data_IF_497859520227
#
_entry.id   IF_497859520227
#
_cell.length_a   1.000
_cell.length_b   1.000
_cell.length_c   1.000
_cell.angle_alpha   90.00
_cell.angle_beta   90.00
_cell.angle_gamma   90.00
#
_symmetry.space_group_name_H-M   'P 1'
#
loop_
_entity.id
_entity.type
_entity.pdbx_description
1 polymer ?
#
# COMPACT_ATOMS: atom_id res chain seq x y z
N UNK A 1 5.83 12.00 8.41
CA UNK A 1 5.80 11.72 6.69
C UNK A 1 5.02 11.39 5.92
N UNK A 2 4.55 11.75 4.62
CA UNK A 2 3.57 10.87 3.90
C UNK A 2 4.15 10.61 2.42
N UNK A 3 3.85 9.25 2.28
CA UNK A 3 4.60 8.60 1.09
C UNK A 3 3.10 8.11 0.31
N UNK A 4 3.22 8.83 -0.86
CA UNK A 4 2.39 8.23 -2.10
C UNK A 4 2.55 7.55 -2.85
N UNK A 5 1.87 5.82 -3.03
CA UNK A 5 2.02 5.42 -4.21
C UNK A 5 0.57 5.30 -4.97
N UNK A 6 1.09 5.60 -6.28
CA UNK A 6 -0.54 5.77 -7.20
C UNK A 6 -0.10 4.81 -8.61
N UNK A 7 -1.19 4.17 -8.82
CA UNK A 7 -1.45 3.46 -10.02
C UNK A 7 -2.74 3.51 -10.97
N UNK A 8 -2.82 3.29 -12.11
CA UNK A 8 -3.97 2.74 -13.00
C UNK A 8 -4.29 1.10 -12.76
N UNK A 9 -5.14 1.01 -12.63
CA UNK A 9 -5.99 -0.23 -13.04
C UNK A 9 -5.54 -1.62 -12.49
N UNK A 10 -4.42 -1.92 -11.66
CA UNK A 10 -4.24 -3.07 -10.51
C UNK A 10 -4.49 -3.06 -9.23
N UNK A 11 -5.70 -2.50 -8.79
CA UNK A 11 -5.67 -2.17 -7.17
C UNK A 11 -4.90 -3.56 -6.76
N UNK A 12 -4.70 -4.45 -6.36
CA UNK A 12 -3.74 -5.65 -5.82
C UNK A 12 -2.62 -5.20 -5.76
N UNK A 13 -1.39 -4.73 -6.66
CA UNK A 13 -0.38 -4.16 -6.66
C UNK A 13 0.01 -2.76 -5.19
N UNK A 14 -0.74 -2.21 -5.59
CA UNK A 14 -0.50 -1.04 -4.78
C UNK A 14 -0.50 -1.27 -2.99
N UNK A 15 -1.57 -1.90 -3.07
CA UNK A 15 -2.09 -2.46 -1.71
C UNK A 15 -1.13 -3.11 -1.52
N UNK A 16 -0.47 -4.49 -2.61
CA UNK A 16 0.40 -5.55 -2.02
C UNK A 16 1.58 -4.54 -1.47
N UNK A 17 1.95 -3.14 -1.81
CA UNK A 17 3.15 -2.59 -1.48
C UNK A 17 3.16 -2.36 0.09
N UNK A 18 1.79 -1.50 0.15
CA UNK A 18 1.20 -1.37 1.46
C UNK A 18 1.41 -2.26 2.12
N UNK A 19 0.42 -3.25 2.73
CA UNK A 19 0.84 -4.63 3.00
C UNK A 19 2.25 -4.75 3.38
N UNK A 20 2.73 -5.11 2.37
CA UNK A 20 4.67 -5.45 2.93
C UNK A 20 5.10 -4.47 3.59
N UNK A 21 5.22 -3.20 3.46
CA UNK A 21 5.28 -2.08 4.92
C UNK A 21 4.90 -2.83 5.69
N UNK A 22 3.45 -2.77 6.00
CA UNK A 22 2.90 -3.05 6.95
C UNK A 22 3.19 -4.41 7.60
N UNK A 23 3.45 -5.17 6.68
CA UNK A 23 4.23 -6.84 7.61
C UNK A 23 5.31 -6.32 8.42
N UNK A 24 6.37 -5.55 7.60
CA UNK A 24 7.71 -5.48 7.72
C UNK A 24 8.02 -4.78 9.05
N UNK A 25 7.23 -3.68 9.29
CA UNK A 25 7.18 -2.98 10.49
C UNK A 25 6.33 -3.72 11.88
N UNK A 26 5.15 -4.74 11.68
CA UNK A 26 4.68 -5.23 12.62
C UNK A 26 5.53 -6.44 12.76
N UNK A 27 5.55 -7.20 11.83
CA UNK A 27 5.59 -8.56 11.81
C UNK A 27 7.59 -8.97 12.30
N UNK A 28 8.20 -8.10 11.32
CA UNK A 28 9.84 -8.50 11.65
C UNK A 28 10.07 -6.98 12.19
N UNK A 29 9.41 -6.20 13.31
CA UNK A 29 10.49 -5.15 13.61
C UNK A 29 9.61 -4.49 14.85
N UNK A 30 8.22 -5.69 15.14
CA UNK A 30 6.81 -5.06 16.24
C UNK A 30 6.84 -4.00 16.45
N UNK A 31 7.10 -3.21 15.29
CA UNK A 31 6.26 -2.02 15.30
C UNK A 31 4.93 -1.66 15.21
N UNK A 32 4.38 -0.86 15.69
CA UNK A 32 2.59 -1.22 16.08
C UNK A 32 2.39 -0.27 14.52
N UNK A 33 1.79 -0.95 13.31
CA UNK A 33 1.34 -0.17 12.58
C UNK A 33 -0.08 -0.62 12.34
N UNK A 34 -1.30 0.69 11.64
CA UNK A 34 -2.72 0.55 11.36
C UNK A 34 -2.97 0.75 9.45
N UNK A 35 -3.82 0.24 9.03
CA UNK A 35 -3.91 0.12 7.97
C UNK A 35 -5.34 0.39 7.98
N UNK A 36 -6.18 1.46 7.04
CA UNK A 36 -7.42 1.47 7.08
C UNK A 36 -7.60 1.04 5.36
N UNK A 37 -8.19 0.06 5.35
CA UNK A 37 -8.84 -0.30 4.08
C UNK A 37 -10.06 -0.39 3.65
N UNK A 38 -10.04 0.98 2.82
CA UNK A 38 -11.67 1.35 2.36
C UNK A 38 -12.06 0.20 0.71
N UNK A 39 -10.63 -0.62 0.51
CA UNK A 39 -11.21 -1.85 -0.76
C UNK A 39 -11.40 -3.07 -0.01
N UNK A 40 -10.32 -3.73 0.61
CA UNK A 40 -10.22 -4.85 1.00
C UNK A 40 -10.61 -5.78 2.21
N UNK A 41 -11.81 -6.42 2.51
CA UNK A 41 -11.60 -6.76 3.96
C UNK A 41 -10.56 -7.25 4.55
N UNK A 42 -10.96 -7.39 6.29
CA UNK A 42 -9.67 -7.68 7.30
C UNK A 42 -9.18 -9.61 6.71
N UNK A 43 -10.24 -9.71 6.31
CA UNK A 43 -9.94 -11.37 5.97
C UNK A 43 -9.21 -11.21 4.71
N UNK A 44 -9.60 -10.90 3.68
CA UNK A 44 -8.62 -10.71 2.77
C UNK A 44 -7.32 -10.21 3.07
N UNK A 45 -7.17 -8.82 3.75
CA UNK A 45 -5.68 -8.29 4.33
C UNK A 45 -5.09 -9.74 4.84
N UNK A 46 -5.73 -10.29 6.17
CA UNK A 46 -4.96 -11.43 6.82
C UNK A 46 -4.52 -12.59 5.65
N UNK A 47 -5.35 -12.71 4.97
CA UNK A 47 -5.00 -14.39 3.60
C UNK A 47 -3.60 -13.82 2.63
N UNK A 48 -3.95 -12.74 2.94
CA UNK A 48 -2.44 -11.70 2.06
C UNK A 48 -1.31 -11.35 2.76
N UNK A 49 -1.47 -11.27 4.06
CA UNK A 49 -0.21 -11.37 5.02
C UNK A 49 -0.01 -12.85 5.20
N UNK A 50 -1.30 -13.52 5.63
CA UNK A 50 -0.20 -15.13 5.86
C UNK A 50 0.61 -15.79 4.83
N UNK A 51 0.14 -15.62 3.46
CA UNK A 51 0.23 -15.67 2.12
C UNK A 51 1.56 -15.89 2.03
N UNK A 52 2.30 -14.51 2.27
CA UNK A 52 3.32 -13.88 2.46
C UNK A 52 4.14 -14.10 3.59
N UNK A 53 4.28 -14.61 4.56
CA UNK A 53 5.10 -14.72 5.43
C UNK A 53 4.91 -16.41 5.56
N UNK A 54 3.80 -17.37 4.80
CA UNK A 54 3.92 -18.74 5.17
C UNK A 54 4.93 -19.28 3.90
N UNK A 55 5.00 -18.07 2.92
CA UNK A 55 4.98 -18.76 1.34
C UNK A 55 4.06 -19.63 0.74
N UNK A 56 2.68 -19.63 1.53
CA UNK A 56 1.78 -20.28 0.57
C UNK A 56 0.99 -19.90 -0.30
N UNK A 57 1.18 -20.57 -1.57
CA UNK A 57 0.42 -19.83 -2.92
C UNK A 57 -1.11 -18.98 -2.15
N UNK A 58 -1.40 -18.07 -2.39
CA UNK A 58 -2.87 -17.47 -2.25
C UNK A 58 -3.62 -17.85 -3.09
N UNK A 59 -3.48 -18.56 -3.90
CA UNK A 59 -4.34 -19.40 -4.83
C UNK A 59 -4.98 -20.40 -3.97
N UNK A 60 -4.06 -21.57 -3.20
CA UNK A 60 -4.34 -22.56 -2.38
C UNK A 60 -5.37 -22.11 -1.30
N UNK A 61 -5.14 -21.21 -0.78
CA UNK A 61 -5.14 -20.54 0.13
C UNK A 61 -7.19 -20.41 -0.08
N UNK A 62 -7.25 -19.99 -1.12
CA UNK A 62 -8.41 -19.28 -1.78
C UNK A 62 -9.44 -20.81 -2.01
N UNK A 63 -8.96 -21.86 -2.94
CA UNK A 63 -9.64 -22.75 -3.63
C UNK A 63 -9.26 -23.71 -2.49
N UNK A 64 -8.72 -23.67 -1.28
CA UNK A 64 -9.13 -24.81 -0.30
C UNK A 64 -8.23 -26.13 -0.66
N UNK A 65 -7.28 -25.79 -1.74
CA UNK A 65 -6.15 -27.14 -2.11
C UNK A 65 -4.97 -26.74 -1.49
N UNK A 66 -4.72 -26.65 -0.18
CA UNK A 66 -3.26 -26.83 0.26
C UNK A 66 -3.18 -28.37 0.82
N UNK A 67 -1.76 -28.24 0.04
CA UNK A 67 -1.01 -29.62 0.21
C UNK A 67 -1.03 -29.64 2.39
N UNK A 68 -0.74 -30.77 3.15
CA UNK A 68 0.12 -30.90 4.01
C UNK A 68 1.32 -29.98 4.57
N UNK A 69 2.17 -29.78 3.42
CA UNK A 69 3.42 -29.05 3.62
C UNK A 69 3.03 -27.59 3.30
N UNK A 70 1.69 -27.23 2.86
CA UNK A 70 0.96 -25.65 2.86
C UNK A 70 0.39 -25.28 4.05
N UNK A 71 -0.59 -26.19 4.93
CA UNK A 71 -0.48 -26.40 6.11
C UNK A 71 0.66 -25.76 6.81
N UNK A 72 1.47 -27.24 7.24
CA UNK A 72 2.82 -26.88 7.84
C UNK A 72 3.55 -25.76 8.21
N UNK A 73 3.67 -25.10 6.86
CA UNK A 73 4.43 -23.24 6.64
C UNK A 73 3.14 -22.70 7.42
N UNK A 74 1.81 -22.77 7.13
CA UNK A 74 1.09 -21.98 7.79
C UNK A 74 1.00 -22.24 9.23
N UNK A 75 0.83 -23.13 9.61
CA UNK A 75 0.63 -23.09 11.28
C UNK A 75 1.97 -22.83 11.91
N UNK A 76 3.67 -23.06 11.14
CA UNK A 76 4.38 -22.50 11.76
C UNK A 76 4.42 -20.58 12.04
N UNK A 77 3.82 -19.90 10.38
CA UNK A 77 3.82 -18.48 10.87
C UNK A 77 2.48 -17.90 11.68
N UNK A 78 1.28 -18.91 12.05
CA UNK A 78 0.17 -18.27 12.10
C UNK A 78 0.14 -17.25 13.85
N UNK A 79 1.04 -17.67 14.56
CA UNK A 79 1.23 -16.85 15.96
C UNK A 79 1.75 -15.54 15.49
N UNK A 80 3.31 -15.51 14.91
CA UNK A 80 3.75 -14.38 14.45
C UNK A 80 2.76 -13.11 13.53
N UNK A 81 2.09 -13.54 12.59
CA UNK A 81 1.16 -12.63 12.38
C UNK A 81 -0.39 -12.44 13.12
N UNK A 82 -0.83 -12.93 14.29
CA UNK A 82 -1.95 -13.12 15.29
C UNK A 82 -1.14 -12.00 16.19
N UNK A 83 0.30 -11.98 16.62
CA UNK A 83 0.60 -11.70 17.64
C UNK A 83 1.52 -10.18 17.41
N UNK A 84 1.29 -9.98 15.89
CA UNK A 84 2.10 -8.65 15.35
C UNK A 84 1.37 -7.85 15.91
N UNK A 85 1.88 -6.39 15.98
CA UNK A 85 0.93 -5.14 16.47
C UNK A 85 0.15 -4.23 15.28
N UNK A 86 -0.41 -5.17 14.23
CA UNK A 86 -0.78 -4.82 13.11
C UNK A 86 -2.22 -4.77 13.42
N UNK A 87 -2.91 -3.29 13.16
CA UNK A 87 -4.23 -3.01 13.10
C UNK A 87 -4.72 -2.83 11.74
N UNK A 88 -6.04 -4.15 11.62
CA UNK A 88 -7.13 -3.51 10.47
C UNK A 88 -8.15 -3.18 10.73
N UNK A 89 -8.00 -1.67 9.70
CA UNK A 89 -9.94 -1.08 9.80
C UNK A 89 -10.42 -1.35 8.75
N UNK A 90 -11.33 -1.88 8.15
CA UNK A 90 -11.96 -2.34 7.11
C UNK A 90 -13.25 -1.36 7.14
N UNK A 91 -13.33 -0.75 7.90
CA UNK A 91 -15.29 0.02 8.26
C UNK A 91 -15.04 0.28 6.97
N UNK A 92 -16.27 0.43 6.43
CA UNK A 92 -17.10 0.92 5.38
C UNK A 92 -17.60 2.45 5.48
N UNK A 93 -17.00 3.78 4.81
CA UNK A 93 -17.46 4.95 4.91
C UNK A 93 -16.39 5.72 5.32
N UNK A 94 -15.14 5.29 6.15
CA UNK A 94 -14.36 6.54 6.86
C UNK A 94 -14.08 7.27 6.20
N UNK A 95 -14.26 8.24 7.37
CA UNK A 95 -14.23 9.54 7.62
C UNK A 95 -12.71 10.04 7.90
N UNK A 96 -11.76 11.21 7.04
CA UNK A 96 -10.60 11.76 7.66
C UNK A 96 -10.59 11.85 9.83
N UNK A 97 -12.01 12.34 9.75
CA UNK A 97 -12.18 12.68 11.54
C UNK A 97 -11.86 11.43 12.52
N UNK A 98 -12.26 10.25 11.59
CA UNK A 98 -12.76 8.65 11.88
C UNK A 98 -11.07 8.21 12.04
N UNK A 99 -10.27 8.76 10.93
CA UNK A 99 -9.04 7.76 10.98
C UNK A 99 -7.95 8.37 12.15
N UNK A 100 -8.32 10.19 11.82
CA UNK A 100 -7.67 10.96 12.93
C UNK A 100 -7.50 10.48 14.72
N UNK A 101 -8.87 10.40 14.89
CA UNK A 101 -9.16 9.87 15.98
C UNK A 101 -8.86 8.43 16.29
N UNK A 102 -8.98 7.28 15.70
CA UNK A 102 -8.34 6.22 16.01
C UNK A 102 -6.65 6.17 16.03
N UNK A 103 -6.12 7.10 14.83
CA UNK A 103 -4.52 7.43 14.96
C UNK A 103 -4.16 7.64 16.24
N UNK A 104 -4.94 9.06 16.59
CA UNK A 104 -3.99 9.47 18.43
C UNK A 104 -4.67 7.90 19.17
N UNK A 105 -5.51 7.56 18.96
CA UNK A 105 -5.93 6.56 20.35
C UNK A 105 -4.24 5.14 20.16
N UNK A 106 -4.56 4.84 19.01
CA UNK A 106 -3.28 4.10 19.08
C UNK A 106 -2.04 4.53 19.40
N UNK A 107 -1.76 5.84 18.75
CA UNK A 107 -0.39 6.53 19.62
C UNK A 107 -0.45 6.75 20.93
N UNK A 108 -1.58 6.60 21.45
CA UNK A 108 -1.68 7.13 22.88
C UNK A 108 -1.35 5.67 23.25
N UNK A 109 -2.51 4.82 22.78
CA UNK A 109 -2.28 3.47 23.83
C UNK A 109 -1.19 2.51 23.07
N UNK A 110 -0.75 2.59 22.03
CA UNK A 110 0.27 0.87 21.68
C UNK A 110 1.25 1.66 20.74
N UNK A 111 1.99 2.85 21.40
CA UNK A 111 2.90 3.54 20.27
C UNK A 111 2.79 3.38 18.50
N UNK A 112 1.79 3.79 17.84
CA UNK A 112 1.98 4.00 16.48
C UNK A 112 3.05 4.84 16.00
N UNK A 113 3.45 3.32 15.08
CA UNK A 113 4.74 3.77 14.32
C UNK A 113 4.30 4.21 12.77
N UNK A 114 3.53 3.74 12.13
CA UNK A 114 2.94 3.65 10.97
C UNK A 114 1.72 3.76 10.60
N UNK A 115 1.25 4.56 9.82
CA UNK A 115 -0.20 4.63 9.14
C UNK A 115 -0.24 4.60 7.39
N UNK A 116 -0.95 3.51 7.23
CA UNK A 116 -1.25 2.85 5.75
C UNK A 116 -3.11 3.60 5.42
N UNK A 117 -2.97 4.40 4.09
CA UNK A 117 -4.51 4.30 3.88
C UNK A 117 -4.41 3.88 2.58
N UNK A 118 -5.69 2.35 2.10
CA UNK A 118 -5.97 2.36 0.98
C UNK A 118 -7.48 2.20 0.68
N UNK A 119 -7.73 3.17 -0.67
CA UNK A 119 -6.99 3.99 -0.97
C UNK A 119 -7.77 5.59 -1.21
N UNK A 120 -6.84 6.35 -1.42
CA UNK A 120 -7.61 8.14 -1.34
C UNK A 120 -8.85 8.07 -1.80
N UNK A 121 -9.23 7.50 -2.77
CA UNK A 121 -10.36 8.10 -3.75
C UNK A 121 -11.75 7.08 -3.14
N UNK A 122 -11.41 6.70 -2.57
CA UNK A 122 -12.56 5.68 -1.85
C UNK A 122 -13.17 6.67 -0.50
N UNK A 123 -12.52 7.61 0.08
CA UNK A 123 -12.43 8.65 1.41
C UNK A 123 -14.17 9.22 1.12
N UNK A 124 -14.58 9.53 1.91
CA UNK A 124 -15.57 10.23 1.80
C UNK A 124 -15.33 11.66 2.68
N UNK A 125 -15.10 13.41 2.51
CA UNK A 125 -15.71 13.97 3.22
C UNK A 125 -16.63 14.17 4.10
N UNK A 126 -17.74 13.31 3.83
CA UNK A 126 -19.06 13.47 4.54
C UNK A 126 -19.89 14.92 4.16
N UNK A 127 -19.07 15.67 3.40
CA UNK A 127 -19.58 17.18 3.21
C UNK A 127 -19.89 17.48 1.39
N UNK A 128 -20.80 18.25 1.29
CA UNK A 128 -21.26 18.64 -0.40
C UNK A 128 -19.79 19.26 -0.45
N UNK A 129 -18.89 18.91 -1.50
CA UNK A 129 -17.80 19.32 -2.35
C UNK A 129 -18.01 19.30 -3.55
N UNK A 130 -17.40 20.68 -3.96
CA UNK A 130 -18.15 20.80 -5.48
C UNK A 130 -17.11 20.62 -6.80
N UNK A 131 -15.82 19.85 -6.04
CA UNK A 131 -15.62 18.65 -7.09
C UNK A 131 -14.69 17.30 -6.45
N UNK A 132 -14.55 16.38 -7.11
CA UNK A 132 -13.25 15.27 -6.20
C UNK A 132 -12.20 15.83 -6.25
N UNK A 133 -11.72 16.01 -6.94
CA UNK A 133 -10.15 16.84 -7.27
C UNK A 133 -9.73 17.94 -5.78
N UNK A 134 -11.17 18.65 -5.34
CA UNK A 134 -10.75 19.42 -4.12
C UNK A 134 -11.19 18.46 -2.76
N UNK A 135 -11.85 17.45 -3.07
CA UNK A 135 -11.73 16.44 -1.61
C UNK A 135 -10.48 15.73 -1.21
N UNK A 136 -10.40 15.12 -2.96
CA UNK A 136 -8.43 14.49 -2.50
C UNK A 136 -7.54 15.49 -1.95
N UNK A 137 -7.78 16.61 -2.41
CA UNK A 137 -6.99 17.64 -1.85
C UNK A 137 -7.07 18.21 -0.37
N UNK A 138 -8.11 17.61 -0.06
CA UNK A 138 -8.43 17.86 1.54
C UNK A 138 -7.66 16.99 2.21
N UNK A 139 -8.00 15.69 1.60
CA UNK A 139 -7.67 14.48 2.18
C UNK A 139 -5.74 14.49 2.07
N UNK A 140 -4.79 14.63 1.27
CA UNK A 140 -3.69 14.82 1.02
C UNK A 140 -3.37 15.39 1.93
N UNK A 141 -3.99 16.97 2.09
CA UNK A 141 -3.53 17.99 3.14
C UNK A 141 -3.68 17.72 4.66
N UNK A 142 -4.84 16.77 5.42
CA UNK A 142 -5.11 16.40 6.21
C UNK A 142 -4.22 15.19 6.74
N UNK A 143 -3.72 14.46 5.82
CA UNK A 143 -3.05 13.25 6.33
C UNK A 143 -1.79 13.89 6.50
N UNK A 144 -1.21 14.93 5.79
CA UNK A 144 0.00 15.22 5.68
C UNK A 144 0.02 16.12 7.39
N UNK A 145 -1.34 16.66 7.65
CA UNK A 145 -1.25 17.05 9.06
C UNK A 145 -0.83 16.11 10.34
N UNK A 146 -1.83 15.38 9.72
CA UNK A 146 -2.21 13.90 10.45
C UNK A 146 -0.36 13.09 10.97
N UNK A 147 0.33 13.44 9.87
CA UNK A 147 1.61 12.92 10.13
C UNK A 147 2.23 13.00 10.88
N UNK A 148 2.66 14.86 10.74
CA UNK A 148 3.55 15.59 11.18
C UNK A 148 2.57 15.90 12.77
N UNK A 149 1.13 15.59 13.56
CA UNK A 149 0.71 16.01 14.63
C UNK A 149 1.32 14.61 15.34
N UNK A 150 1.18 13.44 14.95
CA UNK A 150 1.87 12.23 15.36
C UNK A 150 3.56 11.55 15.81
N UNK A 151 3.62 12.59 14.44
CA UNK A 151 5.67 12.25 14.46
C UNK A 151 5.45 10.79 14.04
N UNK A 152 4.35 10.45 12.99
CA UNK A 152 4.80 9.03 12.19
C UNK A 152 4.26 9.10 10.90
N UNK A 153 5.01 8.05 10.00
CA UNK A 153 4.67 8.36 8.49
C UNK A 153 3.82 8.00 8.41
N UNK A 154 3.00 8.42 7.36
CA UNK A 154 1.67 8.28 6.55
C UNK A 154 1.86 7.67 5.00
N UNK A 155 1.18 6.44 4.93
CA UNK A 155 1.21 5.91 3.52
C UNK A 155 0.13 5.74 3.06
N UNK A 156 -0.07 6.89 1.94
CA UNK A 156 -1.63 6.94 1.44
C UNK A 156 -0.99 6.27 -0.28
N UNK A 157 -2.15 5.36 -0.25
CA UNK A 157 -2.34 4.78 -1.95
C UNK A 157 -3.00 5.60 -2.36
N UNK A 158 -2.63 5.78 -4.00
CA UNK A 158 -3.40 6.82 -4.97
C UNK A 158 -3.58 6.10 -6.13
N UNK A 159 -4.99 5.85 -6.79
CA UNK A 159 -4.70 5.30 -8.10
C UNK A 159 -4.23 6.52 -9.02
N UNK A 160 -3.53 6.02 -10.36
CA UNK A 160 -3.16 7.05 -11.22
C UNK A 160 -4.44 7.09 -12.02
N UNK A 161 -3.87 8.43 -12.95
CA UNK A 161 -4.93 7.93 -14.12
C UNK A 161 -4.71 7.39 -15.35
N UNK A 162 -5.76 7.11 -16.68
CA UNK A 162 -5.38 6.56 -17.40
C UNK A 162 -4.24 6.82 -18.64
N UNK A 163 -3.31 7.89 -18.30
CA UNK A 163 -2.32 8.51 -18.78
C UNK A 163 -1.27 7.80 -19.85
N UNK A 164 -0.95 6.60 -18.34
CA UNK A 164 0.09 5.40 -18.99
C UNK A 164 -0.35 4.42 -20.42
N UNK A 165 -1.74 3.89 -20.16
CA UNK A 165 -2.31 3.18 -20.48
C UNK A 165 -2.66 3.76 -22.27
N UNK A 166 -2.79 4.81 -22.42
CA UNK A 166 -2.34 5.65 -23.78
C UNK A 166 -1.06 5.63 -24.54
N UNK A 167 -0.06 5.91 -23.54
CA UNK A 167 1.32 5.87 -24.21
C UNK A 167 2.11 5.29 -24.35
N UNK A 168 2.74 4.74 -25.61
CA UNK A 168 3.28 4.34 -26.06
C UNK A 168 4.92 3.35 -25.04
N UNK A 169 4.93 4.56 -24.10
CA UNK A 169 6.00 4.22 -22.81
C UNK A 169 4.64 4.22 -21.99
N UNK A 170 4.57 2.39 -21.35
CA UNK A 170 3.81 2.36 -20.42
C UNK A 170 4.01 2.90 -18.89
N UNK A 171 5.24 3.53 -18.76
CA UNK A 171 6.15 3.75 -17.51
C UNK A 171 5.47 4.87 -16.96
N UNK A 172 5.49 5.09 -15.46
CA UNK A 172 4.50 5.62 -15.03
C UNK A 172 4.92 7.11 -14.85
N UNK A 173 4.48 8.10 -14.33
CA UNK A 173 5.15 9.64 -14.14
C UNK A 173 4.21 10.43 -12.97
N UNK A 174 4.64 11.51 -13.15
CA UNK A 174 4.47 11.94 -11.54
C UNK A 174 3.27 13.30 -12.20
N UNK A 175 3.00 13.43 -13.59
CA UNK A 175 1.79 14.21 -14.15
C UNK A 175 0.86 12.99 -14.14
N UNK A 176 1.34 11.89 -14.07
CA UNK A 176 -0.32 10.94 -14.27
C UNK A 176 -0.64 10.98 -12.56
N UNK A 177 -0.41 11.89 -11.82
CA UNK A 177 -1.25 12.56 -10.41
C UNK A 177 -2.42 13.57 -10.71
N UNK A 178 -2.36 13.86 -12.00
CA UNK A 178 -3.37 15.12 -12.09
C UNK A 178 -4.08 15.59 -11.63
N UNK A 179 -5.13 14.32 -11.14
CA UNK A 179 -6.41 14.53 -11.42
C UNK A 179 -6.06 14.91 -9.76
N UNK A 180 -5.30 15.22 -9.12
CA UNK A 180 -4.60 15.07 -7.39
C UNK A 180 -3.43 16.31 -7.27
N UNK A 181 -3.07 17.20 -8.04
CA UNK A 181 -2.05 18.01 -8.30
C UNK A 181 -1.44 18.31 -6.78
N UNK A 182 -2.46 18.40 -5.50
CA UNK A 182 -2.25 18.95 -4.72
C UNK A 182 -1.41 17.39 -3.97
N UNK A 183 -1.74 16.17 -4.37
CA UNK A 183 -1.07 14.86 -3.79
C UNK A 183 0.74 15.48 -3.78
N UNK A 184 1.00 15.36 -5.38
CA UNK A 184 2.23 15.55 -5.75
C UNK A 184 2.87 16.77 -4.59
N UNK A 185 2.50 17.67 -4.28
CA UNK A 185 2.78 18.91 -3.83
C UNK A 185 2.56 18.47 -2.32
N UNK A 186 1.90 17.85 -1.61
CA UNK A 186 1.77 17.88 0.06
C UNK A 186 2.69 16.50 0.15
N UNK A 187 2.99 15.55 -0.55
CA UNK A 187 4.12 14.65 -0.27
C UNK A 187 5.49 14.67 -0.04
N UNK A 188 6.15 14.30 0.69
CA UNK A 188 7.09 14.44 0.98
C UNK A 188 7.96 13.22 0.23
N UNK A 189 7.87 11.98 -0.72
CA UNK A 189 8.14 11.31 -1.45
C UNK A 189 6.95 10.40 -1.65
N UNK A 190 6.75 10.56 -3.53
CA UNK A 190 6.11 9.54 -4.45
C UNK A 190 6.78 8.35 -5.29
N UNK A 191 6.02 7.44 -4.49
CA UNK A 191 6.26 6.10 -5.17
C UNK A 191 5.89 5.92 -6.08
N UNK A 192 6.02 5.52 -7.41
CA UNK A 192 5.73 4.97 -8.12
C UNK A 192 5.91 3.30 -8.84
N UNK A 193 4.70 2.72 -8.85
CA UNK A 193 4.86 1.02 -9.10
C UNK A 193 4.71 0.73 -10.45
N UNK A 194 5.62 0.28 -11.28
CA UNK A 194 5.56 -0.27 -12.57
C UNK A 194 5.87 -1.71 -12.71
N UNK A 195 5.49 -2.10 -13.28
CA UNK A 195 5.29 -4.00 -13.96
C UNK A 195 4.96 -3.89 -15.64
N UNK A 196 6.39 -4.25 -16.50
CA UNK A 196 6.36 -4.31 -17.51
C UNK A 196 5.55 -5.48 -17.98
N UNK A 197 5.33 -7.08 -17.15
CA UNK A 197 4.75 -8.02 -17.63
C UNK A 197 3.22 -8.02 -17.02
N UNK A 198 2.93 -7.14 -16.74
CA UNK A 198 1.34 -6.47 -16.83
C UNK A 198 0.95 -6.17 -18.36
N UNK A 199 2.07 -5.46 -18.88
CA UNK A 199 1.15 -5.09 -20.07
C UNK A 199 1.44 -5.72 -21.44
N UNK A 200 2.87 -6.32 -21.18
CA UNK A 200 3.02 -7.85 -22.43
C UNK A 200 3.36 -8.96 -21.31
N UNK A 201 2.79 -10.10 -21.37
CA UNK A 201 3.12 -11.29 -20.76
C UNK A 201 4.56 -11.75 -20.44
N UNK A 202 4.74 -11.82 -22.14
CA UNK A 202 6.18 -12.44 -22.71
C UNK A 202 7.54 -11.19 -23.01
N UNK A 203 7.51 -10.38 -21.72
CA UNK A 203 8.70 -9.53 -21.12
C UNK A 203 9.64 -10.00 -21.03
N UNK A 204 11.09 -9.98 -20.95
CA UNK A 204 12.02 -10.26 -20.50
C UNK A 204 12.31 -10.12 -19.19
N UNK A 205 11.38 -9.06 -18.70
CA UNK A 205 11.34 -8.56 -17.05
C UNK A 205 10.21 -9.06 -16.60
N UNK A 206 9.62 -10.05 -16.93
CA UNK A 206 8.54 -10.98 -16.16
C UNK A 206 9.30 -11.21 -14.42
N UNK A 207 7.84 -10.93 -13.89
CA UNK A 207 8.22 -11.78 -12.27
C UNK A 207 9.13 -10.11 -11.82
N UNK A 208 9.53 -8.95 -12.96
CA UNK A 208 10.12 -7.65 -11.96
C UNK A 208 9.16 -6.65 -11.86
N UNK A 209 9.20 -5.87 -10.44
CA UNK A 209 8.55 -4.47 -10.47
C UNK A 209 9.59 -3.26 -10.60
N UNK A 210 9.38 -2.40 -11.00
CA UNK A 210 10.36 -1.02 -10.50
C UNK A 210 9.32 -0.24 -9.76
N UNK A 211 10.09 0.15 -8.43
CA UNK A 211 10.25 1.34 -7.28
C UNK A 211 10.46 2.64 -8.37
N UNK A 212 9.62 3.37 -8.81
CA UNK A 212 10.24 4.51 -9.05
C UNK A 212 9.88 5.61 -7.85
N UNK A 213 10.81 6.35 -7.40
CA UNK A 213 10.94 7.59 -6.69
C UNK A 213 11.23 8.51 -7.11
N UNK A 214 9.83 8.85 -7.56
CA UNK A 214 9.53 10.39 -8.78
C UNK A 214 9.85 11.52 -8.04
N UNK A 215 9.63 11.77 -6.48
CA UNK A 215 9.64 12.54 -6.40
C UNK A 215 10.11 12.64 -4.69
N UNK A 216 11.81 13.11 -4.35
CA UNK A 216 11.93 12.87 -2.69
C UNK A 216 12.24 14.21 -2.47
N UNK A 217 11.86 14.73 -1.26
CA UNK A 217 12.14 16.03 -0.58
C UNK A 217 13.40 16.39 -0.11
N UNK A 218 13.91 15.35 0.34
CA UNK A 218 14.95 15.71 0.99
C UNK A 218 16.09 14.28 0.54
N UNK A 219 16.19 13.67 -0.81
CA UNK A 219 17.31 12.62 -1.13
C UNK A 219 16.99 12.51 -2.35
N UNK A 220 17.45 12.21 -3.55
CA UNK A 220 17.78 11.89 -4.84
C UNK A 220 16.54 10.93 -5.12
N UNK A 221 15.80 11.06 -6.11
CA UNK A 221 15.16 10.25 -7.23
C UNK A 221 15.56 8.79 -7.76
N UNK A 222 15.41 7.85 -7.79
CA UNK A 222 15.77 6.99 -8.13
C UNK A 222 14.75 5.23 -8.66
N UNK A 223 15.08 4.48 -9.31
CA UNK A 223 14.61 4.01 -9.91
C UNK A 223 15.38 2.09 -9.04
N UNK A 224 14.27 1.43 -8.34
CA UNK A 224 14.90 0.36 -7.58
C UNK A 224 13.80 -1.35 -7.88
N UNK A 225 14.64 -1.66 -8.62
CA UNK A 225 13.82 -3.38 -9.23
C UNK A 225 14.16 -4.34 -8.22
N UNK A 226 12.76 -5.05 -8.22
CA UNK A 226 12.49 -5.10 -7.08
C UNK A 226 11.80 -6.91 -7.97
N UNK A 227 11.55 -7.92 -6.98
CA UNK A 227 11.00 -9.15 -7.66
C UNK A 227 10.01 -9.09 -7.43
N UNK A 228 8.97 -9.49 -8.09
CA UNK A 228 7.45 -9.69 -7.69
C UNK A 228 6.71 -11.44 -7.76
N UNK A 229 6.69 -11.24 -6.62
CA UNK A 229 5.97 -13.17 -6.28
C UNK A 229 4.37 -13.06 -6.12
N UNK A 230 3.78 -12.78 -7.15
CA UNK A 230 2.26 -12.26 -7.15
C UNK A 230 1.52 -13.63 -6.37
N UNK A 231 2.11 -14.51 -6.32
CA UNK A 231 1.29 -15.94 -6.00
C UNK A 231 1.63 -15.71 -4.63
N UNK A 232 2.60 -15.04 -4.01
CA UNK A 232 2.72 -15.20 -2.29
C UNK A 232 2.34 -13.67 -2.10
N UNK A 233 1.46 -12.43 -3.13
CA UNK A 233 1.12 -11.55 -3.38
C UNK A 233 2.35 -10.46 -2.03
N UNK A 234 3.94 -10.53 -2.51
CA UNK A 234 4.82 -9.70 -2.09
C UNK A 234 5.86 -9.42 -3.01
N UNK A 235 6.51 -8.04 -2.91
CA UNK A 235 7.62 -8.05 -3.00
C UNK A 235 9.12 -8.51 -2.45
N UNK A 236 10.11 -9.03 -3.10
CA UNK A 236 11.37 -9.34 -2.72
C UNK A 236 12.69 -8.80 -3.08
N UNK A 237 13.51 -8.51 -2.45
CA UNK A 237 15.05 -8.00 -3.14
C UNK A 237 15.30 -8.59 -4.17
N UNK A 238 15.67 -8.48 -5.61
CA UNK A 238 16.41 -9.03 -6.16
C UNK A 238 17.85 -9.62 -5.44
N UNK A 239 17.80 -10.85 -6.28
CA UNK A 239 19.26 -11.26 -5.93
C UNK A 239 20.60 -10.89 -6.30
N UNK A 240 21.58 -10.17 -5.03
CA UNK A 240 22.31 -9.61 -6.17
C UNK A 240 23.62 -10.81 -6.60
N UNK A 241 23.85 -10.79 -8.32
CA UNK A 241 24.90 -11.76 -8.54
C UNK A 241 25.58 -11.26 -8.23
#
# INVERSE_FOLDING_TARGET
HLYLAGRSMILTHNSTKGLDICRTASIKHGLTSVIFSLEMSRNEIVMLQLSAEAQVPLQHMRSGTMSESDWSKLAGRMGAVSDAPLFIDDSPNMNLMEIRAKCRRLKQRDDLRLVVVDYLQLMSSGKRVESRQQEVSEFSRSLKLLAKELDVPVIAISQLNRGPEQRQDKRPMLADLRESGSLEQDADMVLLLHREDFYERESARAGEADFIVAKHRNGPTATITVAFQGHYSRFVDMAQS
#
